data_IF_516431473504
#
_entry.id   IF_516431473504
#
_cell.length_a   1.000
_cell.length_b   1.000
_cell.length_c   1.000
_cell.angle_alpha   90.00
_cell.angle_beta   90.00
_cell.angle_gamma   90.00
#
_symmetry.space_group_name_H-M   'P 1'
#
loop_
_entity.id
_entity.type
_entity.pdbx_description
1 polymer ?
#
# COMPACT_ATOMS: atom_id res chain seq x y z
N UNK A 1 -1.03 -7.37 4.15
CA UNK A 1 -1.32 -6.17 4.44
C UNK A 1 -1.52 -6.35 6.30
N UNK A 2 -0.66 -5.39 6.96
CA UNK A 2 -1.23 -5.12 8.29
C UNK A 2 -0.95 -3.52 8.49
N UNK A 3 -1.51 -3.07 9.50
CA UNK A 3 -2.37 -1.32 9.36
C UNK A 3 -0.59 -0.72 9.72
N UNK A 4 0.19 -1.23 10.38
CA UNK A 4 1.58 -0.78 10.63
C UNK A 4 2.15 -0.37 9.75
N UNK A 5 1.82 -1.28 8.23
CA UNK A 5 2.83 -0.71 7.03
C UNK A 5 2.28 0.64 6.63
N UNK A 6 0.67 0.90 7.10
CA UNK A 6 0.47 2.51 6.77
C UNK A 6 1.90 3.34 7.47
N UNK A 7 2.50 2.84 8.29
CA UNK A 7 3.22 4.13 9.18
C UNK A 7 4.73 3.70 9.23
N UNK A 8 5.30 3.26 8.12
CA UNK A 8 6.61 2.60 8.30
C UNK A 8 7.27 4.14 7.20
N UNK A 9 7.78 4.94 7.51
CA UNK A 9 8.38 5.91 6.70
C UNK A 9 9.67 5.80 6.65
N UNK A 10 10.73 6.56 5.66
CA UNK A 10 12.28 6.74 5.69
C UNK A 10 12.28 8.04 6.60
N UNK A 11 13.08 8.05 7.77
CA UNK A 11 13.64 9.40 8.48
C UNK A 11 13.28 10.56 7.64
N UNK A 12 14.63 10.53 6.68
CA UNK A 12 14.73 11.43 5.41
C UNK A 12 14.07 11.87 5.10
N UNK A 13 12.64 10.89 4.29
CA UNK A 13 11.47 11.58 3.68
C UNK A 13 10.94 12.33 4.17
N UNK A 14 10.34 12.25 5.50
CA UNK A 14 9.38 12.97 6.57
C UNK A 14 10.18 13.93 6.89
N UNK A 15 12.00 14.22 6.90
CA UNK A 15 12.67 15.50 7.00
C UNK A 15 12.46 16.47 6.21
N UNK A 16 12.33 15.45 4.53
CA UNK A 16 11.85 16.62 3.62
C UNK A 16 10.15 16.73 3.41
N UNK A 17 9.73 15.95 3.33
CA UNK A 17 7.87 15.93 3.00
C UNK A 17 7.41 16.83 3.90
N UNK A 18 7.65 16.70 5.59
CA UNK A 18 6.70 17.47 6.36
C UNK A 18 6.85 18.99 5.97
N UNK A 19 7.86 19.67 6.29
CA UNK A 19 7.79 20.76 5.75
C UNK A 19 7.93 21.38 4.36
N UNK A 20 7.57 20.43 3.38
CA UNK A 20 6.77 20.73 2.12
C UNK A 20 5.42 20.74 2.15
N UNK A 21 4.43 20.17 2.92
CA UNK A 21 3.32 19.87 3.52
C UNK A 21 2.79 21.23 4.15
N UNK A 22 4.03 21.28 5.25
CA UNK A 22 3.29 22.38 5.61
C UNK A 22 3.44 24.01 5.23
N UNK A 23 4.14 23.97 4.44
CA UNK A 23 4.67 24.72 3.62
C UNK A 23 3.13 25.55 2.62
N UNK A 24 2.60 23.79 2.02
CA UNK A 24 1.31 24.19 1.08
C UNK A 24 0.28 24.37 2.05
N UNK A 25 0.31 23.91 3.22
CA UNK A 25 -0.99 24.41 4.32
C UNK A 25 -0.84 26.04 4.99
N UNK A 26 0.45 26.13 4.92
CA UNK A 26 0.29 27.89 5.30
C UNK A 26 0.05 28.84 3.82
N UNK A 27 0.30 27.91 2.48
CA UNK A 27 0.40 28.92 1.22
C UNK A 27 -1.16 28.79 0.91
N UNK A 28 -2.23 27.95 1.01
CA UNK A 28 -3.66 27.83 1.41
C UNK A 28 -4.03 28.02 1.91
N UNK A 29 -3.87 28.51 3.56
CA UNK A 29 -4.57 29.08 4.18
C UNK A 29 -5.66 28.03 5.06
N UNK A 30 -5.66 26.77 5.16
CA UNK A 30 -6.06 25.90 5.63
C UNK A 30 -6.44 26.35 7.38
N UNK A 31 -8.12 26.33 7.83
CA UNK A 31 -7.94 26.11 8.90
C UNK A 31 -7.36 25.30 9.77
N UNK A 32 -6.91 25.25 11.17
CA UNK A 32 -6.96 24.32 11.96
C UNK A 32 -7.75 23.51 11.84
N UNK A 33 -9.01 23.71 11.89
CA UNK A 33 -10.28 22.77 12.56
C UNK A 33 -10.74 21.95 11.18
N UNK A 34 -10.40 22.38 9.81
CA UNK A 34 -10.56 21.82 8.82
C UNK A 34 -9.42 20.89 8.42
N UNK A 35 -8.18 21.24 8.41
CA UNK A 35 -6.69 20.22 8.92
C UNK A 35 -7.05 19.19 9.86
N UNK A 36 -7.35 19.40 10.79
CA UNK A 36 -7.70 18.28 12.19
C UNK A 36 -8.62 17.42 11.66
N UNK A 37 -9.90 17.47 10.84
CA UNK A 37 -10.86 16.99 10.28
C UNK A 37 -10.22 15.74 9.17
N UNK A 38 -9.97 16.69 8.45
CA UNK A 38 -9.07 16.07 6.96
C UNK A 38 -8.40 14.78 7.51
N UNK A 39 -7.21 15.27 8.19
CA UNK A 39 -6.24 14.42 8.84
C UNK A 39 -6.56 13.21 9.59
N UNK A 40 -7.72 13.18 10.51
CA UNK A 40 -8.59 12.43 11.60
C UNK A 40 -8.91 11.00 10.56
N UNK A 41 -9.79 12.04 9.35
CA UNK A 41 -10.13 11.01 8.17
C UNK A 41 -9.61 10.22 7.59
N UNK A 42 -8.25 10.75 7.06
CA UNK A 42 -7.10 10.18 6.11
C UNK A 42 -6.26 8.99 6.93
N UNK A 43 -6.31 9.42 8.20
CA UNK A 43 -5.58 8.37 9.05
C UNK A 43 -6.45 7.27 9.30
N UNK A 44 -7.92 7.29 9.74
CA UNK A 44 -8.73 6.49 10.19
C UNK A 44 -8.94 5.42 8.63
N UNK A 45 -9.18 6.28 7.34
CA UNK A 45 -8.89 5.98 6.14
C UNK A 45 -7.75 5.10 5.92
N UNK A 46 -6.00 5.63 6.15
CA UNK A 46 -5.14 5.02 6.18
C UNK A 46 -5.55 3.46 6.31
N UNK A 47 -5.14 3.38 7.86
CA UNK A 47 -4.90 2.53 8.56
C UNK A 47 -6.38 1.45 8.32
N UNK A 48 -7.64 2.32 7.99
CA UNK A 48 -8.43 0.77 7.05
C UNK A 48 -7.76 0.21 6.25
N UNK A 49 -7.71 0.55 5.14
CA UNK A 49 -7.42 0.07 3.65
C UNK A 49 -5.87 -0.43 4.08
N UNK A 50 -4.92 -0.48 4.95
CA UNK A 50 -4.05 -1.36 5.09
C UNK A 50 -4.03 -2.11 6.03
N UNK A 51 -5.02 -2.47 6.58
CA UNK A 51 -5.56 -3.23 7.73
C UNK A 51 -5.45 -5.02 7.20
N UNK A 52 -5.20 -5.77 7.90
CA UNK A 52 -5.19 -7.53 7.34
C UNK A 52 -7.03 -7.77 7.14
N UNK A 53 -7.82 -6.87 7.70
CA UNK A 53 -9.33 -7.41 7.83
C UNK A 53 -9.72 -8.05 6.64
N UNK A 54 -10.15 -8.64 6.39
CA UNK A 54 -10.81 -9.33 5.23
C UNK A 54 -12.56 -9.21 5.52
N UNK A 55 -12.77 -8.61 4.36
CA UNK A 55 -14.38 -8.02 4.59
C UNK A 55 -15.14 -9.13 3.86
N UNK A 56 -16.60 -9.79 4.23
CA UNK A 56 -17.52 -10.22 3.96
C UNK A 56 -17.41 -9.77 1.80
N UNK A 57 -17.64 -10.42 1.36
CA UNK A 57 -17.91 -9.87 -0.06
C UNK A 57 -19.23 -9.47 -0.47
N UNK A 58 -20.04 -9.50 0.68
CA UNK A 58 -21.05 -8.33 0.24
C UNK A 58 -20.73 -7.17 0.84
N UNK A 59 -19.75 -6.97 2.30
CA UNK A 59 -19.67 -5.29 2.19
C UNK A 59 -18.50 -4.98 1.88
N UNK A 60 -17.74 -5.44 1.43
CA UNK A 60 -16.72 -5.37 -0.02
C UNK A 60 -17.29 -5.00 -0.92
N UNK A 61 -18.57 -5.17 -1.68
CA UNK A 61 -18.81 -5.03 -2.74
C UNK A 61 -19.48 -3.30 -3.00
N UNK A 62 -20.16 -3.01 -1.55
CA UNK A 62 -20.94 -2.10 -1.44
C UNK A 62 -19.69 -0.37 -0.96
N UNK A 63 -18.79 -1.16 0.11
CA UNK A 63 -17.76 -0.26 0.89
C UNK A 63 -17.16 0.22 -0.58
N UNK A 64 -16.20 -0.51 -1.58
CA UNK A 64 -15.63 -0.33 -2.37
C UNK A 64 -16.61 0.74 -3.67
N UNK A 65 -17.32 1.13 -3.84
CA UNK A 65 -18.29 2.18 -4.39
C UNK A 65 -17.85 3.37 -4.07
N UNK A 66 -17.16 3.83 -2.77
CA UNK A 66 -17.34 5.00 -1.89
C UNK A 66 -15.77 4.82 -2.04
N UNK A 67 -15.23 4.01 -1.22
CA UNK A 67 -13.77 4.02 0.03
C UNK A 67 -13.10 2.83 -0.11
N UNK A 68 -11.88 3.49 -0.82
CA UNK A 68 -10.63 2.32 -0.88
C UNK A 68 -10.72 0.89 0.42
N UNK A 69 -10.98 -0.40 -0.02
CA UNK A 69 -11.32 -1.49 0.94
C UNK A 69 -9.72 -1.96 0.99
N UNK A 70 -9.51 -2.85 2.51
CA UNK A 70 -8.39 -3.65 2.66
C UNK A 70 -8.03 -4.32 1.54
N UNK A 71 -9.02 -5.13 1.00
CA UNK A 71 -8.75 -6.08 -0.73
C UNK A 71 -8.26 -5.20 -1.81
N UNK A 72 -8.89 -4.15 -2.03
CA UNK A 72 -8.61 -3.55 -3.20
C UNK A 72 -7.07 -2.25 -2.96
N UNK A 73 -7.07 -1.99 -2.39
CA UNK A 73 -5.48 -1.67 -1.50
C UNK A 73 -4.61 -2.66 -1.49
N UNK A 74 -4.48 -3.79 -1.22
CA UNK A 74 -3.41 -5.05 -1.01
C UNK A 74 -3.30 -5.35 -2.62
N UNK A 75 -4.14 -5.22 -3.71
CA UNK A 75 -3.95 -5.72 -5.17
C UNK A 75 -2.75 -4.73 -5.64
N UNK A 76 -2.77 -3.24 -4.57
CA UNK A 76 -1.83 -1.98 -5.14
C UNK A 76 -0.64 -2.94 -4.86
N UNK A 77 -0.43 -2.97 -3.74
CA UNK A 77 0.72 -3.71 -2.83
C UNK A 77 1.20 -5.41 -2.96
N UNK A 78 0.73 -5.81 -4.58
CA UNK A 78 1.01 -7.20 -4.96
C UNK A 78 2.55 -6.84 -5.13
N UNK A 79 3.17 -7.92 -5.61
CA UNK A 79 4.32 -8.10 -6.54
C UNK A 79 4.09 -8.23 -7.14
N UNK A 80 2.79 -8.79 -8.01
CA UNK A 80 2.76 -9.12 -9.52
C UNK A 80 2.39 -7.47 -10.34
N UNK A 81 3.10 -7.49 -11.23
CA UNK A 81 3.48 -5.92 -11.94
C UNK A 81 1.88 -5.59 -13.17
N UNK A 82 1.28 -6.70 -13.14
CA UNK A 82 -0.06 -6.50 -13.59
C UNK A 82 -1.16 -5.71 -12.47
N UNK A 83 -0.87 -6.25 -11.07
CA UNK A 83 -1.51 -5.61 -9.88
C UNK A 83 -1.17 -4.41 -9.27
N UNK A 84 0.53 -4.46 -9.34
CA UNK A 84 0.77 -2.96 -8.18
C UNK A 84 0.45 -2.35 -9.39
N UNK A 85 0.42 -2.21 -10.73
CA UNK A 85 0.07 -0.86 -11.25
C UNK A 85 -1.60 -0.58 -11.17
N UNK A 86 -2.06 -0.72 -10.36
CA UNK A 86 -4.00 -0.20 -10.39
C UNK A 86 -3.92 0.11 -8.78
N UNK A 87 -5.39 0.50 -8.68
CA UNK A 87 -5.57 0.84 -7.17
C UNK A 87 -5.18 1.66 -6.47
N UNK A 88 -4.25 3.27 -6.97
CA UNK A 88 -3.99 4.20 -6.40
C UNK A 88 -4.43 4.97 -6.18
N UNK A 89 -6.02 5.06 -5.85
CA UNK A 89 -6.96 6.08 -4.54
C UNK A 89 -6.10 5.91 -3.42
N UNK A 90 -5.98 6.66 -3.10
CA UNK A 90 -6.42 6.77 -1.02
C UNK A 90 -7.31 7.58 -0.69
N UNK A 91 -8.10 6.53 0.75
CA UNK A 91 -9.43 7.19 0.79
C UNK A 91 -11.03 6.83 -0.10
N UNK A 92 -10.50 7.49 -1.08
CA UNK A 92 -12.18 7.20 -2.06
C UNK A 92 -11.62 6.71 -3.41
N UNK A 93 -12.89 5.46 -3.65
CA UNK A 93 -12.21 4.56 -4.76
C UNK A 93 -12.90 5.67 -6.30
N UNK A 94 -13.04 6.71 -6.21
CA UNK A 94 -13.59 7.76 -6.86
C UNK A 94 -12.69 7.95 -8.31
N UNK A 95 -11.32 8.15 -7.86
CA UNK A 95 -9.96 8.54 -8.59
C UNK A 95 -9.45 7.51 -9.29
N UNK A 96 -9.76 6.52 -9.07
CA UNK A 96 -9.55 4.81 -9.73
C UNK A 96 -10.56 4.39 -10.47
N UNK A 97 -11.55 4.98 -10.54
CA UNK A 97 -12.84 4.82 -11.32
C UNK A 97 -13.10 5.91 -12.89
N UNK A 98 -11.91 7.34 -11.83
CA UNK A 98 -12.03 8.02 -12.66
C UNK A 98 -11.33 8.14 -14.25
N UNK A 99 -9.74 7.60 -13.66
CA UNK A 99 -8.69 6.99 -14.21
C UNK A 99 -8.32 5.45 -14.95
N UNK A 100 -9.72 4.46 -14.45
CA UNK A 100 -9.64 3.29 -15.26
C UNK A 100 -8.74 2.32 -14.40
N UNK A 101 -8.46 2.79 -13.44
CA UNK A 101 -7.14 2.14 -12.72
C UNK A 101 -7.52 1.14 -11.62
N UNK A 102 -9.08 0.89 -11.51
CA UNK A 102 -9.76 -0.02 -10.61
C UNK A 102 -10.19 -1.26 -10.94
N UNK A 103 -9.02 -2.15 -9.98
CA UNK A 103 -8.86 -3.59 -9.95
C UNK A 103 -9.96 -4.27 -9.12
N UNK A 104 -10.17 -5.33 -9.22
CA UNK A 104 -11.48 -6.20 -8.23
C UNK A 104 -11.04 -7.45 -8.22
N UNK A 105 -10.63 -8.18 -9.16
CA UNK A 105 -10.40 -9.63 -9.68
C UNK A 105 -9.83 -10.39 -9.08
N UNK A 106 -8.85 -10.15 -7.99
CA UNK A 106 -8.01 -10.76 -7.01
C UNK A 106 -8.56 -10.71 -5.74
N UNK A 107 -8.69 -12.22 -5.19
CA UNK A 107 -8.83 -12.71 -3.71
C UNK A 107 -8.41 -12.46 -2.71
N UNK A 108 -8.21 -11.53 -1.94
CA UNK A 108 -7.29 -11.21 -0.53
C UNK A 108 -6.46 -12.39 -0.49
N UNK A 109 -6.70 -13.40 -0.18
CA UNK A 109 -5.60 -13.92 0.11
C UNK A 109 -4.49 -14.78 -0.67
N UNK A 110 -4.79 -13.95 -2.25
CA UNK A 110 -4.10 -14.21 -3.23
C UNK A 110 -3.32 -13.00 -3.73
N UNK A 111 -3.29 -12.03 -2.86
CA UNK A 111 -2.07 -11.27 -3.74
C UNK A 111 -0.72 -11.53 -2.78
N UNK A 112 0.12 -11.62 -3.63
CA UNK A 112 1.44 -11.75 -2.92
C UNK A 112 2.09 -10.19 -2.51
N UNK A 113 1.96 -10.58 -1.15
CA UNK A 113 2.33 -8.76 -0.65
C UNK A 113 3.67 -9.37 -0.47
N UNK A 114 4.85 -8.34 -0.72
CA UNK A 114 6.29 -8.06 -0.46
C UNK A 114 6.87 -6.73 -1.12
N UNK A 115 8.38 -6.98 -1.31
CA UNK A 115 9.34 -6.27 -2.30
C UNK A 115 9.97 -7.16 -3.03
N UNK A 116 9.79 -7.18 -4.02
CA UNK A 116 10.42 -8.28 -5.34
C UNK A 116 11.79 -8.96 -5.04
N UNK A 117 12.64 -7.78 -4.51
CA UNK A 117 14.38 -7.87 -4.32
C UNK A 117 14.35 -8.47 -3.11
N UNK A 118 13.82 -8.03 -2.18
CA UNK A 118 14.29 -8.35 -0.72
C UNK A 118 12.96 -9.09 0.35
N UNK A 119 13.11 -10.55 -0.10
CA UNK A 119 12.27 -11.34 0.49
C UNK A 119 13.18 -12.30 1.79
N UNK A 120 14.25 -12.03 1.82
CA UNK A 120 15.14 -12.72 3.55
C UNK A 120 15.13 -11.74 4.80
N UNK A 121 14.53 -12.10 5.72
CA UNK A 121 15.03 -11.36 6.96
C UNK A 121 15.80 -11.17 7.18
N UNK A 122 16.96 -11.39 6.57
CA UNK A 122 18.46 -10.49 6.80
C UNK A 122 18.27 -9.81 6.04
N UNK A 123 17.56 -9.24 4.74
CA UNK A 123 17.90 -7.91 3.58
C UNK A 123 16.91 -6.94 4.42
N UNK A 124 15.89 -7.76 5.31
CA UNK A 124 15.13 -6.17 6.36
C UNK A 124 15.53 -5.64 7.41
N UNK A 125 16.83 -6.40 7.63
CA UNK A 125 17.29 -5.95 9.24
C UNK A 125 17.68 -3.99 9.22
N UNK A 126 17.46 -4.23 10.69
CA UNK A 126 17.69 -2.02 10.55
C UNK A 126 18.42 -1.62 9.81
N UNK A 127 19.76 -2.12 10.21
CA UNK A 127 21.09 -1.38 9.41
C UNK A 127 20.93 -1.53 7.62
N UNK A 128 20.59 -2.90 7.21
CA UNK A 128 20.75 -3.06 5.65
C UNK A 128 19.02 -2.13 5.54
N UNK A 129 18.46 -1.75 5.58
CA UNK A 129 16.96 -0.91 5.80
C UNK A 129 17.97 0.06 5.76
N UNK A 130 18.29 0.71 6.55
CA UNK A 130 18.96 1.89 6.44
C UNK A 130 20.31 2.30 4.96
N UNK A 131 20.36 1.26 4.82
CA UNK A 131 21.53 1.14 3.88
C UNK A 131 20.85 1.19 1.95
N UNK A 132 19.44 0.94 2.11
CA UNK A 132 18.71 0.74 0.79
C UNK A 132 18.36 1.84 0.19
N UNK A 133 18.72 3.12 0.34
CA UNK A 133 18.68 3.87 -0.46
C UNK A 133 19.81 4.39 -0.85
N UNK A 134 20.67 3.82 -0.60
CA UNK A 134 22.45 3.31 -1.06
C UNK A 134 22.92 2.37 -2.30
N UNK A 135 22.34 1.19 -1.74
CA UNK A 135 22.31 0.05 -2.44
C UNK A 135 21.08 -0.92 -2.74
N UNK A 136 20.02 0.11 -3.88
CA UNK A 136 19.12 -0.06 -4.35
C UNK A 136 19.53 -1.24 -5.56
N UNK A 137 18.90 -2.44 -5.53
CA UNK A 137 19.08 -3.79 -6.72
C UNK A 137 17.52 -3.13 -7.52
N UNK A 138 17.88 -2.79 -9.11
CA UNK A 138 16.41 -3.27 -9.22
C UNK A 138 15.61 -4.53 -9.32
N UNK A 139 14.18 -4.56 -9.68
CA UNK A 139 13.73 -6.35 -9.48
C UNK A 139 14.22 -7.28 -11.21
N UNK A 140 14.43 -7.67 -10.98
CA UNK A 140 15.81 -8.95 -12.00
C UNK A 140 14.07 -9.05 -12.83
N UNK A 141 14.10 -9.40 -14.26
CA UNK A 141 12.49 -10.00 -15.03
C UNK A 141 12.93 -11.53 -14.84
N UNK A 142 13.62 -11.98 -14.11
CA UNK A 142 13.45 -13.47 -13.53
C UNK A 142 12.54 -13.25 -12.49
N UNK A 143 12.65 -12.81 -11.39
CA UNK A 143 11.68 -12.98 -10.30
C UNK A 143 10.13 -12.54 -10.48
N UNK A 144 9.79 -11.50 -11.33
CA UNK A 144 8.42 -11.55 -11.55
C UNK A 144 7.84 -12.41 -12.32
N UNK A 145 8.20 -13.60 -12.61
CA UNK A 145 7.86 -14.85 -13.63
C UNK A 145 7.37 -16.12 -12.59
N UNK A 146 7.59 -15.90 -10.99
CA UNK A 146 7.85 -17.11 -9.90
C UNK A 146 6.86 -16.48 -9.21
N UNK A 147 5.99 -16.87 -9.51
CA UNK A 147 4.53 -16.22 -8.60
C UNK A 147 4.55 -18.02 -8.24
N UNK A 148 4.54 -18.11 -7.15
CA UNK A 148 4.69 -19.31 -5.80
C UNK A 148 4.12 -20.25 -6.81
N UNK A 149 4.74 -21.63 -6.96
CA UNK A 149 4.19 -22.56 -7.25
C UNK A 149 3.84 -23.21 -5.99
N UNK A 150 2.48 -23.65 -5.90
CA UNK A 150 1.61 -24.85 -5.08
C UNK A 150 2.04 -25.86 -5.14
N UNK A 151 3.37 -26.14 -4.60
CA UNK A 151 3.77 -27.75 -4.60
C UNK A 151 5.16 -27.68 -3.87
N UNK A 152 4.86 -27.76 -2.76
CA UNK A 152 6.01 -28.20 -1.74
C UNK A 152 5.96 -27.95 -0.68
N UNK A 153 4.91 -28.97 0.20
CA UNK A 153 4.35 -30.16 1.57
C UNK A 153 3.08 -31.01 1.26
N UNK A 154 3.49 -31.87 0.47
CA UNK A 154 3.22 -32.98 0.50
C UNK A 154 3.96 -34.24 0.50
N UNK A 155 4.07 -34.90 1.20
CA UNK A 155 4.86 -36.37 1.31
C UNK A 155 5.94 -36.40 2.02
N UNK A 156 5.78 -37.40 2.91
CA UNK A 156 4.92 -38.66 4.07
C UNK A 156 4.88 -37.62 5.28
#
# INVERSE_FOLDING_TARGET
LDASTALRFHAGELVVSVPWRVCQILLIGVSPHALMLWQGLLLVSTLFHHSNIELPLRAERWLVRLVVTPRMHGIHHSTRDEEINSNWSNGLTLWDRLHGTLRLNVRQREIPIGVAPYRSPAEVELRRMLRLPFTYRPPSSSTASRGVSPTAELLP
#
